data_IF_898066195957
#
_entry.id   IF_898066195957
#
_cell.length_a   1.000
_cell.length_b   1.000
_cell.length_c   1.000
_cell.angle_alpha   90.00
_cell.angle_beta   90.00
_cell.angle_gamma   90.00
#
_symmetry.space_group_name_H-M   'P 1'
#
loop_
_entity.id
_entity.type
_entity.pdbx_description
1 polymer ?
#
# COMPACT_ATOMS: atom_id res chain seq x y z
N UNK A 1 -21.22 -4.25 11.08
CA UNK A 1 -20.68 -6.00 9.87
C UNK A 1 -20.43 -6.65 11.09
N UNK A 2 -21.20 -7.97 10.71
CA UNK A 2 -20.72 -9.30 12.20
C UNK A 2 -19.16 -9.79 11.29
N UNK A 3 -18.31 -9.88 12.52
CA UNK A 3 -17.09 -10.60 12.34
C UNK A 3 -17.32 -11.95 12.31
N UNK A 4 -16.28 -12.23 11.08
CA UNK A 4 -16.70 -14.16 11.15
C UNK A 4 -14.80 -14.50 11.76
N UNK A 5 -13.98 -13.51 11.31
CA UNK A 5 -12.92 -14.23 11.87
C UNK A 5 -12.08 -12.97 12.62
N UNK A 6 -11.34 -13.13 13.41
CA UNK A 6 -10.23 -12.25 13.79
C UNK A 6 -8.84 -12.72 13.40
N UNK A 7 -8.11 -12.03 12.88
CA UNK A 7 -6.75 -12.29 12.04
C UNK A 7 -5.76 -11.85 12.85
N UNK A 8 -5.78 -10.42 13.51
CA UNK A 8 -5.07 -9.77 14.39
C UNK A 8 -5.85 -8.66 15.50
N UNK A 9 -4.48 -8.44 16.49
CA UNK A 9 -5.65 -6.80 17.22
C UNK A 9 -6.23 -6.00 16.07
N UNK A 10 -5.69 -5.84 15.24
CA UNK A 10 -5.61 -4.75 14.37
C UNK A 10 -6.54 -4.92 13.13
N UNK A 11 -7.07 -6.49 12.58
CA UNK A 11 -7.60 -6.48 11.24
C UNK A 11 -8.33 -7.59 11.68
N UNK A 12 -9.46 -7.25 11.20
CA UNK A 12 -11.29 -8.22 11.61
C UNK A 12 -11.40 -9.16 10.10
N UNK A 13 -11.92 -10.21 9.70
CA UNK A 13 -12.78 -10.21 8.74
C UNK A 13 -14.06 -10.01 8.77
N UNK A 14 -15.47 -9.44 8.16
CA UNK A 14 -16.43 -9.38 8.83
C UNK A 14 -17.32 -9.94 7.16
N UNK A 15 -18.58 -10.05 7.79
CA UNK A 15 -19.82 -9.97 6.44
C UNK A 15 -20.60 -8.87 6.78
N UNK A 16 -21.24 -7.71 6.02
CA UNK A 16 -22.64 -7.32 5.65
C UNK A 16 -23.52 -7.66 5.65
N UNK A 17 -24.36 -6.97 5.67
CA UNK A 17 -25.51 -7.31 5.53
C UNK A 17 -25.87 -7.86 4.08
N UNK A 18 -25.31 -7.51 3.02
CA UNK A 18 -25.36 -8.00 1.70
C UNK A 18 -24.46 -9.13 1.51
N UNK A 19 -23.76 -9.99 2.79
CA UNK A 19 -23.33 -10.79 2.52
C UNK A 19 -21.68 -10.84 2.06
N UNK A 20 -21.63 -9.55 1.29
CA UNK A 20 -20.61 -8.85 1.14
C UNK A 20 -18.99 -9.51 2.34
N UNK A 21 -18.14 -9.97 1.40
CA UNK A 21 -17.08 -10.18 2.53
C UNK A 21 -15.95 -8.74 2.49
N UNK A 22 -16.06 -8.46 4.01
CA UNK A 22 -14.85 -7.33 4.00
C UNK A 22 -14.03 -7.40 4.80
N UNK A 23 -12.63 -6.92 4.63
CA UNK A 23 -11.56 -6.57 6.08
C UNK A 23 -11.80 -5.52 6.55
N UNK A 24 -11.72 -4.78 7.91
CA UNK A 24 -11.82 -4.15 8.54
C UNK A 24 -10.46 -4.11 8.95
N UNK A 25 -9.72 -2.77 9.06
CA UNK A 25 -8.32 -2.60 9.59
C UNK A 25 -8.68 -0.99 10.19
N UNK A 26 -7.82 -1.59 11.69
CA UNK A 26 -8.21 -0.11 12.49
C UNK A 26 -7.29 -0.38 13.65
N UNK A 27 -6.71 0.24 14.78
CA UNK A 27 -6.21 0.20 15.77
C UNK A 27 -7.02 -0.43 17.28
N UNK A 28 -6.45 -1.70 17.32
CA UNK A 28 -7.62 -2.75 18.59
C UNK A 28 -8.91 -3.13 17.94
N UNK A 29 -9.14 -3.01 16.93
CA UNK A 29 -10.47 -3.67 15.97
C UNK A 29 -10.85 -4.99 16.30
N UNK A 30 -9.78 -5.99 16.59
CA UNK A 30 -10.11 -7.36 17.06
C UNK A 30 -9.69 -7.49 18.47
N UNK A 31 -9.29 -6.81 19.16
CA UNK A 31 -8.86 -6.99 20.85
C UNK A 31 -10.26 -6.97 21.54
N UNK A 32 -9.56 -8.31 21.86
CA UNK A 32 -11.17 -8.39 22.65
C UNK A 32 -12.57 -8.87 22.04
N UNK A 33 -12.72 -9.27 20.78
CA UNK A 33 -13.39 -9.27 20.30
C UNK A 33 -13.88 -11.02 19.81
N UNK A 34 -14.78 -11.56 19.42
CA UNK A 34 -15.23 -12.70 19.14
C UNK A 34 -15.52 -12.48 18.08
N UNK A 35 -15.61 -13.99 16.74
CA UNK A 35 -16.14 -14.51 15.47
C UNK A 35 -18.39 -13.88 16.47
N UNK A 36 -18.73 -13.47 15.48
CA UNK A 36 -20.35 -13.61 15.71
C UNK A 36 -20.59 -12.43 16.26
N UNK A 37 -19.84 -11.64 17.26
CA UNK A 37 -19.82 -10.13 17.50
C UNK A 37 -20.14 -9.02 15.93
N UNK A 38 -20.73 -8.11 16.45
CA UNK A 38 -20.67 -6.76 15.54
C UNK A 38 -19.06 -6.16 15.59
N UNK A 39 -18.89 -6.10 15.14
CA UNK A 39 -17.34 -4.90 14.99
C UNK A 39 -17.95 -3.39 15.13
N UNK A 40 -16.76 -2.88 15.64
CA UNK A 40 -16.69 -1.48 16.21
C UNK A 40 -16.16 -0.80 15.33
N UNK A 41 -17.54 0.47 14.67
CA UNK A 41 -17.58 0.89 13.91
C UNK A 41 -16.77 2.10 13.50
N UNK A 42 -16.24 2.41 15.26
CA UNK A 42 -15.95 3.61 15.36
C UNK A 42 -14.40 3.74 15.33
N UNK A 43 -13.13 2.03 15.56
CA UNK A 43 -12.25 1.95 15.61
C UNK A 43 -12.20 1.61 14.17
N UNK A 44 -12.50 1.55 13.01
CA UNK A 44 -12.75 1.62 11.70
C UNK A 44 -11.74 2.75 10.84
N UNK A 45 -10.65 2.16 10.63
CA UNK A 45 -9.49 2.89 9.90
C UNK A 45 -9.55 3.07 8.32
N UNK A 46 -9.75 1.82 8.16
CA UNK A 46 -9.84 1.17 6.66
C UNK A 46 -10.83 0.22 6.27
N UNK A 47 -11.81 -0.34 4.93
CA UNK A 47 -12.38 -1.10 5.09
C UNK A 47 -11.94 -1.73 3.40
N UNK A 48 -11.58 -2.42 3.09
CA UNK A 48 -11.18 -3.71 2.00
C UNK A 48 -12.54 -4.21 1.63
N UNK A 49 -12.72 -4.27 0.00
CA UNK A 49 -13.61 -5.19 -0.31
C UNK A 49 -13.12 -6.24 -0.88
N UNK A 50 -12.93 -7.69 -0.54
CA UNK A 50 -12.10 -8.70 -1.01
C UNK A 50 -12.40 -9.00 -2.50
N UNK A 51 -13.64 -8.82 -2.89
CA UNK A 51 -13.73 -8.92 -4.27
C UNK A 51 -12.99 -7.60 -5.38
N UNK A 52 -12.58 -6.78 -4.73
CA UNK A 52 -11.84 -5.75 -5.41
C UNK A 52 -10.35 -6.02 -5.69
N UNK A 53 -9.63 -6.94 -5.27
CA UNK A 53 -8.33 -7.64 -4.96
C UNK A 53 -8.50 -9.05 -5.61
N UNK A 54 -7.27 -8.86 -6.60
CA UNK A 54 -7.07 -10.29 -7.04
C UNK A 54 -6.23 -11.35 -6.34
N UNK A 55 -5.56 -10.76 -5.04
CA UNK A 55 -4.55 -11.86 -4.57
C UNK A 55 -5.53 -11.17 -2.88
N UNK A 56 -6.35 -11.92 -2.78
CA UNK A 56 -7.34 -11.58 -1.38
C UNK A 56 -6.47 -12.37 -0.29
N UNK A 57 -5.57 -13.93 -0.39
CA UNK A 57 -5.13 -14.13 0.49
C UNK A 57 -4.15 -13.45 0.79
N UNK A 58 -2.63 -13.06 -0.33
CA UNK A 58 -1.37 -11.88 0.16
C UNK A 58 -2.16 -10.63 0.85
N UNK A 59 -2.72 -10.07 0.93
CA UNK A 59 -3.41 -9.24 1.38
C UNK A 59 -3.79 -9.64 2.42
N UNK A 60 -4.37 -10.35 3.28
CA UNK A 60 -4.42 -11.20 4.54
C UNK A 60 -3.21 -11.50 5.37
N UNK A 61 -2.80 -11.84 4.45
CA UNK A 61 -1.22 -12.61 5.27
C UNK A 61 -0.77 -11.35 5.27
N UNK A 62 -0.69 -10.89 4.80
CA UNK A 62 0.03 -9.07 4.63
C UNK A 62 -0.18 -8.22 6.04
N UNK A 63 -1.58 -7.62 5.69
CA UNK A 63 -1.86 -7.42 7.35
C UNK A 63 -2.11 -8.04 8.41
N UNK A 64 -2.21 -9.24 8.22
CA UNK A 64 -1.74 -10.29 9.43
C UNK A 64 -0.41 -10.28 10.38
N UNK A 65 0.61 -9.20 9.17
CA UNK A 65 2.52 -9.63 9.42
C UNK A 65 2.83 -8.06 10.25
N UNK A 66 1.86 -7.00 9.59
CA UNK A 66 2.68 -5.73 9.67
C UNK A 66 2.12 -5.11 10.71
N UNK A 67 2.73 -4.08 11.62
CA UNK A 67 1.97 -3.05 12.44
C UNK A 67 0.88 -2.47 11.62
N UNK A 68 -0.16 -1.79 12.81
CA UNK A 68 -0.90 -0.86 12.48
C UNK A 68 0.01 0.74 11.94
N UNK A 69 1.27 0.58 12.33
CA UNK A 69 1.78 1.82 11.97
C UNK A 69 2.35 2.04 10.82
N UNK A 70 3.08 0.53 10.41
CA UNK A 70 3.38 0.76 9.11
C UNK A 70 2.23 0.48 8.11
N UNK A 71 1.30 0.17 8.45
CA UNK A 71 -0.41 0.49 7.11
C UNK A 71 -0.76 1.56 7.20
N UNK A 72 -0.51 2.53 8.25
CA UNK A 72 -1.22 4.01 8.04
C UNK A 72 -0.31 4.81 7.28
N UNK A 73 1.10 4.03 7.46
CA UNK A 73 2.48 4.80 6.98
C UNK A 73 2.07 4.59 5.25
N UNK A 74 1.96 3.20 4.92
CA UNK A 74 1.31 3.00 3.99
C UNK A 74 0.50 3.35 3.34
N UNK A 75 -0.87 2.83 3.72
CA UNK A 75 -1.95 3.99 3.08
C UNK A 75 -2.00 5.73 3.50
N UNK A 76 -1.48 6.79 4.09
CA UNK A 76 -1.09 7.58 3.74
C UNK A 76 -0.03 7.90 2.62
N UNK A 77 1.11 7.34 1.91
CA UNK A 77 1.66 7.78 1.09
C UNK A 77 0.29 6.97 -0.21
N UNK A 78 -0.28 6.18 -0.47
CA UNK A 78 -1.21 5.63 -1.31
C UNK A 78 -2.20 6.73 -1.47
N UNK A 79 -2.62 7.29 0.02
CA UNK A 79 -3.44 8.56 -0.30
C UNK A 79 -3.02 9.73 -0.76
N UNK A 80 -1.77 10.11 -0.68
CA UNK A 80 -1.32 10.92 -1.06
C UNK A 80 -0.98 11.16 -2.40
N UNK A 81 -0.79 10.26 -3.15
CA UNK A 81 -0.50 9.42 -4.29
C UNK A 81 -1.64 9.36 -5.41
N UNK A 82 -2.99 9.11 -4.68
CA UNK A 82 -4.28 9.38 -5.42
C UNK A 82 -4.65 10.63 -5.40
N UNK A 83 -4.11 11.52 -4.63
CA UNK A 83 -5.02 12.62 -4.38
C UNK A 83 -3.84 13.63 -5.78
N UNK A 84 -2.27 13.57 -5.60
CA UNK A 84 -1.67 14.06 -6.11
C UNK A 84 -1.99 13.93 -7.87
N UNK A 85 -2.14 12.03 -8.19
CA UNK A 85 -2.66 12.19 -9.53
C UNK A 85 -3.91 12.44 -9.95
N UNK A 86 -4.77 12.80 -9.08
CA UNK A 86 -6.11 12.87 -9.05
C UNK A 86 -7.13 11.97 -10.11
N UNK A 87 -6.45 10.82 -9.21
CA UNK A 87 -6.83 9.54 -9.60
C UNK A 87 -7.16 8.10 -8.77
N UNK A 88 -8.31 7.54 -9.49
CA UNK A 88 -8.13 6.09 -8.34
C UNK A 88 -6.73 5.10 -9.03
N UNK A 89 -5.86 4.49 -8.10
CA UNK A 89 -5.54 3.13 -8.20
C UNK A 89 -5.89 1.94 -8.30
N UNK A 90 -5.36 0.89 -8.37
CA UNK A 90 -5.91 -0.17 -8.35
C UNK A 90 -5.20 -0.76 -6.81
N UNK A 91 -6.68 -1.39 -6.39
CA UNK A 91 -6.35 -1.74 -5.26
C UNK A 91 -5.23 -2.27 -4.58
N UNK A 92 -4.89 -3.39 -5.43
CA UNK A 92 -3.57 -3.66 -5.48
C UNK A 92 -2.55 -3.27 -4.88
N UNK A 93 -2.40 -1.96 -4.95
CA UNK A 93 -1.63 -0.94 -4.41
C UNK A 93 -1.33 -1.59 -2.93
N UNK A 94 -2.37 -1.61 -2.46
CA UNK A 94 -1.93 -1.75 -0.56
C UNK A 94 -1.29 -3.13 -0.42
N UNK A 95 -1.28 -4.14 -1.63
CA UNK A 95 -0.26 -5.47 -1.10
C UNK A 95 1.16 -4.91 -1.66
N UNK A 96 1.27 -4.59 -2.99
CA UNK A 96 2.63 -4.12 -3.47
C UNK A 96 3.60 -3.69 -2.87
N UNK A 97 2.73 -1.99 -2.40
CA UNK A 97 3.42 -0.39 -2.14
C UNK A 97 3.88 -0.70 -0.42
N UNK A 98 3.00 -1.59 0.46
CA UNK A 98 2.71 -1.96 1.63
C UNK A 98 4.01 -2.94 1.74
N UNK A 99 3.90 -3.91 0.89
CA UNK A 99 4.57 -4.76 0.97
C UNK A 99 6.58 -4.72 0.84
N UNK A 100 6.36 -3.91 -0.42
CA UNK A 100 7.87 -3.34 -0.61
C UNK A 100 8.47 -2.15 0.48
N UNK A 101 7.61 -1.45 1.20
CA UNK A 101 8.20 -0.31 1.65
C UNK A 101 8.47 -0.71 3.26
N UNK A 102 7.80 -1.97 3.97
CA UNK A 102 8.54 -2.82 5.13
C UNK A 102 9.53 -3.27 4.87
N UNK A 103 9.31 -4.27 3.79
CA UNK A 103 10.42 -4.89 3.19
C UNK A 103 12.35 -3.64 2.96
N UNK A 104 12.19 -2.12 2.33
CA UNK A 104 12.61 -1.91 2.03
C UNK A 104 13.06 -0.80 3.40
N UNK A 105 12.42 -0.73 4.47
CA UNK A 105 12.66 -0.11 5.73
C UNK A 105 13.46 -1.25 6.39
N UNK A 106 13.03 -2.55 6.27
CA UNK A 106 14.03 -3.19 7.27
C UNK A 106 15.09 -3.33 5.86
N UNK A 107 15.28 -3.77 5.10
CA UNK A 107 16.91 -3.65 4.31
C UNK A 107 17.73 -2.47 4.25
N UNK A 108 17.18 -1.30 4.62
CA UNK A 108 17.78 -0.01 5.05
C UNK A 108 18.40 0.10 6.47
N UNK A 109 17.75 -0.34 7.25
CA UNK A 109 18.25 -1.07 9.36
C UNK A 109 19.23 -1.35 8.98
N UNK A 110 19.11 -2.56 7.87
CA UNK A 110 20.44 -3.68 8.30
C UNK A 110 21.28 -2.57 7.08
N UNK A 111 21.71 -1.92 6.96
CA UNK A 111 22.58 -1.22 5.83
C UNK A 111 22.71 -1.30 4.45
N UNK A 112 21.69 -2.43 4.10
CA UNK A 112 21.66 -2.69 2.52
C UNK A 112 20.83 -1.65 1.87
N UNK A 113 21.63 -1.42 0.60
CA UNK A 113 20.93 -0.39 -0.70
C UNK A 113 21.10 -0.84 -1.89
N UNK A 114 20.25 -0.93 -2.36
CA UNK A 114 19.75 -1.28 -3.61
C UNK A 114 19.82 -0.20 -4.39
N UNK A 115 20.38 -0.73 -5.68
CA UNK A 115 20.68 0.53 -6.69
C UNK A 115 19.15 0.56 -8.18
N UNK A 116 18.67 1.14 -8.14
CA UNK A 116 18.22 1.75 -9.41
C UNK A 116 18.36 1.86 -10.95
N UNK A 117 18.88 0.47 -11.23
CA UNK A 117 19.42 0.41 -12.85
C UNK A 117 18.53 1.52 -13.79
N UNK A 118 17.04 1.92 -13.33
CA UNK A 118 16.29 2.60 -14.54
C UNK A 118 15.78 3.54 -13.57
N UNK A 119 16.55 4.23 -12.67
CA UNK A 119 16.10 5.72 -11.56
C UNK A 119 16.56 6.71 -12.96
N UNK A 120 17.20 6.82 -13.79
CA UNK A 120 17.06 8.33 -15.05
C UNK A 120 15.92 8.01 -15.92
N UNK A 121 15.54 6.97 -16.22
CA UNK A 121 14.34 6.66 -17.16
C UNK A 121 13.01 6.88 -16.02
N UNK A 122 13.19 6.34 -15.31
CA UNK A 122 11.68 6.53 -13.67
C UNK A 122 11.66 8.31 -13.95
N UNK A 123 12.72 8.90 -14.17
CA UNK A 123 12.45 10.66 -13.66
C UNK A 123 12.11 11.29 -14.71
N UNK A 124 12.29 10.38 -15.90
CA UNK A 124 11.84 10.99 -16.97
C UNK A 124 10.42 10.40 -17.84
N UNK A 125 9.92 9.47 -17.76
CA UNK A 125 8.91 9.00 -18.28
C UNK A 125 8.03 9.12 -16.87
N UNK A 126 8.14 9.17 -15.78
CA UNK A 126 7.07 8.84 -14.56
C UNK A 126 7.80 9.95 -13.50
N UNK A 127 7.71 11.44 -13.97
CA UNK A 127 8.10 12.40 -13.18
C UNK A 127 7.03 12.65 -11.75
N UNK A 128 5.90 12.57 -12.00
CA UNK A 128 4.75 12.85 -10.76
C UNK A 128 4.84 11.61 -9.88
N UNK A 129 4.96 10.06 -10.45
CA UNK A 129 5.00 9.21 -9.44
C UNK A 129 6.60 8.82 -8.63
N UNK A 130 7.25 9.58 -9.81
CA UNK A 130 8.81 9.55 -8.37
C UNK A 130 8.81 10.84 -7.63
N UNK A 131 8.24 12.10 -8.31
CA UNK A 131 8.30 13.55 -6.66
C UNK A 131 7.28 12.52 -5.86
N UNK A 132 6.16 12.02 -6.29
CA UNK A 132 5.62 11.14 -4.93
C UNK A 132 6.53 10.10 -4.50
N UNK A 133 7.42 9.05 -5.28
CA UNK A 133 8.29 8.43 -4.49
C UNK A 133 9.41 9.07 -3.88
N UNK A 134 9.63 10.60 -3.62
CA UNK A 134 10.75 12.03 -3.06
C UNK A 134 9.65 11.55 -1.70
N UNK A 135 8.52 12.80 -1.94
CA UNK A 135 7.52 12.57 -0.83
C UNK A 135 7.25 11.05 0.27
N UNK A 136 7.57 9.94 -0.68
CA UNK A 136 7.20 8.97 0.52
C UNK A 136 8.05 8.42 1.36
N UNK A 137 9.66 8.92 0.60
CA UNK A 137 11.12 8.50 1.54
C UNK A 137 11.32 9.37 2.61
N UNK A 138 11.13 11.04 2.08
CA UNK A 138 11.09 12.19 3.23
C UNK A 138 9.80 11.72 4.60
N UNK A 139 8.42 11.14 4.20
CA UNK A 139 7.53 10.76 4.79
C UNK A 139 8.09 9.79 5.64
N UNK A 140 8.54 8.70 5.55
CA UNK A 140 9.38 7.58 5.77
C UNK A 140 10.18 8.48 6.98
N UNK A 141 11.54 8.75 6.64
CA UNK A 141 12.65 9.37 7.24
C UNK A 141 11.46 10.22 8.33
N UNK A 142 10.89 10.78 8.68
CA UNK A 142 10.53 11.86 9.35
C UNK A 142 9.23 10.77 10.12
N UNK A 143 8.77 9.88 9.93
CA UNK A 143 7.59 9.13 11.19
C UNK A 143 8.87 8.53 11.96
N UNK A 144 9.87 7.11 11.26
CA UNK A 144 10.45 6.29 11.39
C UNK A 144 12.05 6.84 11.87
N UNK A 145 12.74 7.70 11.61
CA UNK A 145 14.23 7.63 11.40
C UNK A 145 14.88 7.29 10.05
N UNK A 146 14.54 6.66 9.35
CA UNK A 146 14.97 5.90 8.46
C UNK A 146 15.35 6.66 7.04
N UNK A 147 16.44 6.88 6.97
CA UNK A 147 16.73 7.83 5.02
C UNK A 147 16.92 6.50 4.21
N UNK A 148 16.28 6.64 3.73
CA UNK A 148 16.57 5.87 2.48
C UNK A 148 17.15 6.40 1.64
N UNK A 149 17.64 5.61 0.26
CA UNK A 149 18.20 6.20 -0.64
C UNK A 149 17.15 6.71 -1.91
N UNK A 150 17.37 7.66 -2.96
CA UNK A 150 16.64 8.09 -4.01
C UNK A 150 16.01 6.83 -5.06
N UNK A 151 17.06 5.99 -4.72
CA UNK A 151 16.70 4.24 -5.70
C UNK A 151 15.28 4.11 -5.39
N UNK A 152 15.15 3.88 -3.98
CA UNK A 152 13.64 3.68 -3.65
C UNK A 152 12.54 4.61 -3.82
N UNK A 153 12.96 5.78 -4.22
CA UNK A 153 11.97 6.69 -4.69
C UNK A 153 11.39 6.51 -5.90
N UNK A 154 12.07 5.54 -6.66
CA UNK A 154 12.53 5.19 -7.49
C UNK A 154 11.17 3.76 -7.86
N UNK A 155 11.79 3.20 -7.26
CA UNK A 155 10.91 1.75 -6.69
C UNK A 155 9.39 2.01 -6.45
N UNK A 156 9.12 3.20 -5.64
CA UNK A 156 7.84 3.43 -5.18
C UNK A 156 6.98 4.22 -6.39
N UNK A 157 7.80 4.81 -7.23
CA UNK A 157 7.38 5.40 -8.45
C UNK A 157 6.97 4.41 -9.49
N UNK A 158 7.43 2.76 -9.08
CA UNK A 158 7.11 2.13 -10.20
C UNK A 158 5.92 1.29 -10.07
N UNK A 159 5.69 0.95 -8.41
CA UNK A 159 4.73 0.22 -7.73
C UNK A 159 2.98 1.69 -7.98
N UNK A 160 3.67 2.71 -7.87
CA UNK A 160 2.78 3.70 -8.10
C UNK A 160 1.98 3.56 -9.71
N UNK A 161 2.89 3.39 -10.42
CA UNK A 161 3.08 3.37 -12.26
C UNK A 161 2.29 2.26 -12.51
N UNK A 162 2.74 1.30 -11.67
CA UNK A 162 1.88 0.11 -12.27
C UNK A 162 0.16 -0.17 -11.77
N UNK A 163 0.01 0.30 -10.58
CA UNK A 163 -1.32 0.77 -9.90
C UNK A 163 -2.34 1.67 -10.64
N UNK A 164 -1.63 2.49 -11.52
CA UNK A 164 -2.38 3.82 -12.21
C UNK A 164 -3.28 3.03 -13.29
N UNK A 165 -3.91 4.09 -13.99
CA UNK A 165 -4.53 3.46 -15.15
C UNK A 165 -3.58 3.24 -15.94
N UNK A 166 -3.57 2.27 -17.07
CA UNK A 166 -3.26 1.67 -18.13
C UNK A 166 -2.37 2.59 -19.23
N UNK A 167 -3.13 4.17 -19.20
CA UNK A 167 -3.00 4.78 -19.75
C UNK A 167 -0.93 5.58 -19.27
N UNK A 168 -0.80 5.13 -18.30
CA UNK A 168 0.32 5.50 -17.84
C UNK A 168 1.67 4.27 -18.30
N UNK A 169 1.34 3.09 -18.73
CA UNK A 169 2.23 1.95 -19.39
C UNK A 169 2.27 2.60 -20.85
N UNK A 170 1.31 3.64 -21.55
CA UNK A 170 1.26 3.53 -23.03
C UNK A 170 2.94 4.40 -23.06
N UNK A 171 3.37 5.07 -22.39
CA UNK A 171 4.74 5.95 -22.39
C UNK A 171 6.02 4.95 -22.87
N UNK A 172 5.75 3.78 -22.57
CA UNK A 172 7.09 2.82 -23.02
C UNK A 172 6.52 2.28 -24.69
N UNK A 173 5.47 2.56 -25.09
CA UNK A 173 5.23 2.74 -26.50
C UNK A 173 6.66 3.64 -27.12
N UNK A 174 8.16 3.24 -27.82
CA UNK A 174 8.49 3.71 -29.02
C UNK A 174 7.98 3.96 -30.02
N UNK A 175 8.16 5.40 -30.44
CA UNK A 175 7.23 5.82 -31.82
C UNK A 175 7.96 4.82 -32.78
N UNK A 176 6.98 4.06 -33.51
CA UNK A 176 7.11 2.85 -34.68
C UNK A 176 7.71 4.11 -35.45
N UNK A 177 9.03 4.53 -35.59
CA UNK A 177 9.77 5.03 -36.49
C UNK A 177 10.02 4.01 -37.82
N UNK A 178 8.76 3.75 -38.26
CA UNK A 178 9.44 3.29 -40.02
C UNK A 178 8.14 3.52 -40.39
#
# INVERSE_FOLDING_TARGET
>A
MIIKKIMNNNVVFVKDKKKNELILVGSGIGFKMKPGMKADESKVEKTFLLSKFKEQKRLVELLSKISSEDFKLADHIIQYAKASLGTDLNENIYVTLTDHMVFAMERTRKGIIFRNALLWEIKQFYPQEFAIGQYAIEVIEKKTGIKMAEDEAGFIALHIANAGPMETLRKWRLPQRF
#
